data_IF_663512659565
#
_entry.id   IF_663512659565
#
_cell.length_a   1.000
_cell.length_b   1.000
_cell.length_c   1.000
_cell.angle_alpha   90.00
_cell.angle_beta   90.00
_cell.angle_gamma   90.00
#
_symmetry.space_group_name_H-M   'P 1'
#
loop_
_entity.id
_entity.type
_entity.pdbx_description
1 polymer ?
#
# COMPACT_ATOMS: atom_id res chain seq x y z
N UNK A 1 15.31 -47.15 22.54
CA UNK A 1 14.81 -45.99 22.97
C UNK A 1 16.11 -44.62 23.40
N UNK A 2 16.26 -43.94 22.43
CA UNK A 2 17.22 -42.85 22.76
C UNK A 2 15.53 -41.73 23.47
N UNK A 3 16.80 -41.28 24.14
CA UNK A 3 16.11 -40.02 25.19
C UNK A 3 17.43 -39.00 24.77
N UNK A 4 16.70 -38.13 23.86
CA UNK A 4 17.40 -36.75 23.41
C UNK A 4 16.98 -35.86 24.84
N UNK A 5 17.70 -35.73 25.80
CA UNK A 5 17.66 -34.30 26.50
C UNK A 5 17.75 -33.55 25.70
N UNK A 6 16.81 -32.43 25.85
CA UNK A 6 17.31 -31.00 25.31
C UNK A 6 17.68 -30.27 25.90
N UNK A 7 18.43 -29.44 25.66
CA UNK A 7 19.84 -28.73 26.27
C UNK A 7 19.01 -27.86 26.48
N UNK A 8 19.53 -27.10 28.18
CA UNK A 8 18.38 -26.11 28.97
C UNK A 8 18.27 -24.87 27.95
N UNK A 9 19.39 -24.69 27.46
CA UNK A 9 19.26 -23.40 26.43
C UNK A 9 17.52 -23.55 24.82
N UNK A 10 17.29 -24.53 24.55
CA UNK A 10 16.44 -24.94 24.03
C UNK A 10 15.06 -24.72 24.95
N UNK A 11 15.07 -25.49 26.08
CA UNK A 11 14.21 -25.14 27.16
C UNK A 11 13.80 -24.12 27.68
N UNK A 12 14.34 -22.69 27.45
CA UNK A 12 14.22 -21.67 27.66
C UNK A 12 14.13 -20.97 26.12
N UNK A 13 14.21 -21.52 25.13
CA UNK A 13 13.91 -20.83 23.84
C UNK A 13 11.94 -21.41 23.75
N UNK A 14 11.60 -22.47 24.39
CA UNK A 14 10.49 -23.21 24.55
C UNK A 14 9.41 -22.43 25.37
N UNK A 15 10.19 -21.84 26.28
CA UNK A 15 9.74 -21.29 27.53
C UNK A 15 8.56 -20.24 26.64
N UNK A 16 7.47 -20.00 26.59
CA UNK A 16 6.26 -18.77 25.67
C UNK A 16 6.69 -17.84 26.95
N UNK A 17 7.64 -16.71 26.62
CA UNK A 17 7.44 -15.35 27.37
C UNK A 17 6.53 -14.39 26.93
N UNK A 18 5.42 -14.93 26.00
CA UNK A 18 4.35 -14.52 25.91
C UNK A 18 3.36 -13.98 26.65
N UNK A 19 3.38 -13.07 27.48
CA UNK A 19 2.83 -13.08 28.83
C UNK A 19 1.31 -12.54 28.64
N UNK A 20 0.32 -13.27 28.69
CA UNK A 20 -1.04 -13.33 28.23
C UNK A 20 -1.57 -12.42 29.41
N UNK A 21 -1.66 -11.33 28.78
CA UNK A 21 -2.47 -9.97 29.77
C UNK A 21 -4.02 -10.19 29.40
N UNK A 22 -4.86 -11.15 30.34
CA UNK A 22 -6.46 -10.96 30.37
C UNK A 22 -6.87 -9.59 29.90
N UNK A 23 -7.17 -9.11 29.10
CA UNK A 23 -8.00 -7.83 28.58
C UNK A 23 -6.88 -6.94 27.43
N UNK A 24 -6.43 -8.06 26.56
CA UNK A 24 -5.52 -6.88 25.42
C UNK A 24 -6.20 -7.74 24.36
N UNK A 25 -7.33 -8.37 24.55
CA UNK A 25 -7.70 -8.79 23.19
C UNK A 25 -8.27 -8.21 22.62
N UNK A 26 -8.36 -7.60 21.72
CA UNK A 26 -9.15 -6.40 20.81
C UNK A 26 -10.37 -7.71 20.01
N UNK A 27 -11.58 -7.25 20.18
CA UNK A 27 -12.54 -8.43 19.09
C UNK A 27 -12.19 -8.21 18.03
N UNK A 28 -11.53 -9.46 17.45
CA UNK A 28 -11.51 -9.48 16.16
C UNK A 28 -12.68 -9.70 15.43
N UNK A 29 -13.29 -9.45 13.69
CA UNK A 29 -11.91 -8.37 13.41
C UNK A 29 -12.17 -7.55 13.71
N UNK A 30 -10.79 -6.29 13.87
CA UNK A 30 -10.93 -5.08 13.93
C UNK A 30 -11.63 -4.09 13.18
N UNK A 31 -11.92 -3.18 13.85
CA UNK A 31 -12.86 -2.09 13.03
C UNK A 31 -12.48 -1.72 11.57
N UNK A 32 -13.00 -1.28 10.50
CA UNK A 32 -12.38 -1.02 9.27
C UNK A 32 -12.23 0.71 9.89
N UNK A 33 -10.98 0.45 8.93
CA UNK A 33 -10.29 2.04 9.01
C UNK A 33 -10.83 3.10 7.98
N UNK A 34 -10.68 4.03 8.05
CA UNK A 34 -11.07 5.31 7.69
C UNK A 34 -11.31 5.34 6.14
N UNK A 35 -9.66 4.97 5.86
CA UNK A 35 -9.64 4.88 4.27
C UNK A 35 -10.32 4.01 3.37
N UNK A 36 -10.94 2.77 3.82
CA UNK A 36 -11.45 1.49 3.36
C UNK A 36 -12.24 2.00 2.40
N UNK A 37 -13.34 2.30 2.79
CA UNK A 37 -14.18 3.39 2.27
C UNK A 37 -14.06 3.82 1.00
N UNK A 38 -12.92 4.80 0.96
CA UNK A 38 -11.98 5.81 -0.19
C UNK A 38 -11.82 4.53 -1.26
N UNK A 39 -11.27 3.50 -0.79
CA UNK A 39 -10.19 2.33 -1.49
C UNK A 39 -11.72 1.56 -2.64
N UNK A 40 -12.79 1.20 -1.64
CA UNK A 40 -14.16 0.81 -2.16
C UNK A 40 -14.78 1.74 -3.47
N UNK A 41 -14.79 3.05 -3.72
CA UNK A 41 -14.94 3.78 -4.54
C UNK A 41 -13.76 3.22 -5.38
N UNK A 42 -12.80 3.39 -5.41
CA UNK A 42 -12.00 3.32 -6.53
C UNK A 42 -11.78 1.96 -7.17
N UNK A 43 -12.10 1.02 -6.37
CA UNK A 43 -12.78 -0.14 -7.01
C UNK A 43 -13.76 -0.67 -8.09
N UNK A 44 -14.79 0.89 -7.54
CA UNK A 44 -15.88 0.64 -8.11
C UNK A 44 -15.69 1.47 -9.36
N UNK A 45 -15.16 2.32 -9.39
CA UNK A 45 -14.54 3.09 -10.48
C UNK A 45 -13.25 2.02 -11.58
N UNK A 46 -12.54 1.24 -11.04
CA UNK A 46 -11.85 0.63 -11.34
C UNK A 46 -12.58 -0.49 -12.28
N UNK A 47 -13.56 -0.96 -12.65
CA UNK A 47 -14.50 -1.71 -13.07
C UNK A 47 -15.32 -1.51 -13.94
N UNK A 48 -15.44 -0.46 -14.12
CA UNK A 48 -15.73 0.66 -15.47
C UNK A 48 -14.16 0.54 -16.38
N UNK A 49 -12.88 1.17 -15.86
CA UNK A 49 -11.96 2.36 -16.36
C UNK A 49 -10.93 1.34 -16.42
N UNK A 50 -10.97 0.22 -15.82
CA UNK A 50 -9.66 -0.12 -15.17
C UNK A 50 -8.81 0.10 -14.14
N UNK A 51 -7.82 -0.72 -13.24
CA UNK A 51 -7.18 -0.28 -12.35
C UNK A 51 -6.35 1.27 -12.40
N UNK A 52 -5.44 0.51 -13.05
CA UNK A 52 -4.46 1.87 -13.36
C UNK A 52 -5.21 3.14 -13.77
N UNK A 53 -6.02 3.27 -14.94
CA UNK A 53 -7.02 4.16 -15.41
C UNK A 53 -7.71 4.77 -14.11
N UNK A 54 -8.50 3.89 -13.23
CA UNK A 54 -9.58 4.67 -11.87
C UNK A 54 -8.00 5.09 -11.23
N UNK A 55 -7.28 4.24 -10.84
CA UNK A 55 -6.00 4.71 -9.61
C UNK A 55 -5.33 6.23 -10.56
N UNK A 56 -5.14 6.38 -11.39
CA UNK A 56 -4.39 7.55 -12.18
C UNK A 56 -5.15 8.46 -11.64
N UNK A 57 -6.58 8.39 -11.47
CA UNK A 57 -7.25 10.06 -11.06
C UNK A 57 -7.30 10.34 -9.81
N UNK A 58 -6.63 9.37 -8.81
CA UNK A 58 -6.41 9.53 -7.55
C UNK A 58 -4.92 9.82 -6.95
N UNK A 59 -4.13 9.06 -7.73
CA UNK A 59 -2.76 8.71 -6.96
C UNK A 59 -1.96 9.63 -7.90
N UNK A 60 -1.87 10.44 -7.49
CA UNK A 60 -1.01 11.81 -8.78
C UNK A 60 0.32 10.88 -9.04
N UNK A 61 1.23 10.35 -8.42
CA UNK A 61 2.39 9.44 -8.67
C UNK A 61 2.28 8.72 -9.85
N UNK A 62 1.10 8.42 -10.58
CA UNK A 62 0.80 7.58 -11.41
C UNK A 62 0.45 8.88 -12.67
N UNK A 63 0.63 10.01 -12.68
CA UNK A 63 0.56 11.23 -13.22
C UNK A 63 2.19 10.93 -13.97
N UNK A 64 3.26 10.82 -12.89
CA UNK A 64 4.43 11.40 -12.83
C UNK A 64 5.57 9.99 -13.55
N UNK A 65 6.59 10.60 -14.22
CA UNK A 65 7.73 8.81 -15.01
C UNK A 65 8.32 8.63 -13.80
N UNK A 66 8.72 7.47 -13.83
CA UNK A 66 10.31 6.99 -12.96
C UNK A 66 11.50 7.73 -13.09
N UNK A 67 11.98 8.66 -12.79
CA UNK A 67 13.11 9.71 -12.94
C UNK A 67 13.71 10.07 -11.97
N UNK A 68 15.10 10.42 -12.34
CA UNK A 68 16.05 10.77 -10.93
C UNK A 68 15.85 11.71 -11.13
N UNK A 69 15.29 12.52 -9.58
CA UNK A 69 15.55 13.97 -9.24
C UNK A 69 14.10 14.27 -9.66
N UNK A 70 12.90 13.42 -9.79
CA UNK A 70 11.61 13.58 -10.01
C UNK A 70 11.12 14.09 -8.77
N UNK A 71 11.25 13.94 -7.46
CA UNK A 71 10.42 13.76 -6.07
C UNK A 71 10.92 15.50 -5.67
N UNK A 72 12.14 16.07 -6.21
CA UNK A 72 12.49 17.88 -6.16
C UNK A 72 11.39 18.49 -6.99
N UNK A 73 11.02 17.97 -8.16
CA UNK A 73 10.49 18.57 -9.32
C UNK A 73 8.98 19.31 -8.53
N UNK A 74 9.44 21.05 -8.99
CA UNK A 74 8.18 21.44 -8.17
C UNK A 74 6.56 20.54 -8.61
N UNK A 75 6.42 20.67 -9.67
CA UNK A 75 4.97 20.27 -10.24
C UNK A 75 4.84 19.02 -9.70
N UNK A 76 5.75 17.66 -9.43
CA UNK A 76 5.50 16.59 -8.44
C UNK A 76 5.37 16.59 -7.08
N UNK A 77 6.10 17.51 -6.89
CA UNK A 77 5.93 18.28 -5.12
C UNK A 77 4.50 18.81 -4.78
N UNK A 78 3.86 19.60 -5.75
CA UNK A 78 2.89 20.41 -5.53
C UNK A 78 1.39 19.16 -5.78
N UNK A 79 1.47 18.29 -7.16
CA UNK A 79 0.52 17.31 -6.88
C UNK A 79 0.32 16.06 -5.79
N UNK A 80 1.71 15.93 -4.91
CA UNK A 80 1.53 14.89 -4.22
C UNK A 80 1.57 15.65 -2.77
N UNK A 81 1.42 17.01 -2.77
CA UNK A 81 1.27 17.61 -1.50
C UNK A 81 0.04 18.03 -1.83
N UNK A 82 -1.37 17.66 -2.07
CA UNK A 82 -2.55 18.01 -2.35
C UNK A 82 -2.68 20.16 -2.51
N UNK A 83 -1.86 20.32 -3.73
CA UNK A 83 -1.74 21.70 -3.83
C UNK A 83 -2.52 21.54 -4.87
N UNK A 84 -2.88 20.80 -6.03
CA UNK A 84 -3.39 20.75 -7.38
C UNK A 84 -4.17 18.91 -6.95
N UNK A 85 -5.58 19.05 -7.42
CA UNK A 85 -5.92 17.76 -7.49
C UNK A 85 -5.33 16.76 -8.00
N UNK A 86 -5.65 15.18 -7.97
CA UNK A 86 -5.16 14.37 -8.94
C UNK A 86 -5.53 14.44 -10.03
N UNK A 87 -6.62 14.99 -10.26
CA UNK A 87 -7.28 14.37 -12.06
C UNK A 87 -7.12 15.75 -12.37
N UNK A 88 -6.24 16.87 -12.15
CA UNK A 88 -5.69 17.94 -13.10
C UNK A 88 -4.45 18.20 -13.04
N UNK A 89 -3.95 16.79 -12.70
CA UNK A 89 -2.45 16.80 -12.64
C UNK A 89 -2.10 16.33 -14.42
N UNK A 90 -1.82 17.94 -15.18
CA UNK A 90 -1.16 16.83 -16.82
C UNK A 90 0.30 16.78 -16.59
N UNK A 91 1.36 16.05 -16.79
CA UNK A 91 2.17 15.86 -16.79
C UNK A 91 2.60 15.68 -18.47
N UNK A 92 3.64 16.10 -18.52
CA UNK A 92 4.51 15.82 -20.11
C UNK A 92 4.50 14.12 -20.20
N UNK A 93 4.80 13.57 -19.48
CA UNK A 93 5.53 12.17 -19.54
C UNK A 93 4.71 11.38 -17.93
N UNK A 94 3.84 10.38 -18.18
CA UNK A 94 3.09 10.04 -16.94
C UNK A 94 3.97 9.08 -17.04
N UNK A 95 3.46 7.59 -15.46
CA UNK A 95 4.04 6.67 -15.29
C UNK A 95 3.51 5.68 -16.39
N UNK A 96 4.42 4.77 -17.69
CA UNK A 96 3.78 4.04 -18.40
C UNK A 96 4.27 2.32 -17.94
N UNK A 97 3.11 1.58 -17.98
CA UNK A 97 3.10 -0.14 -17.55
C UNK A 97 3.31 -0.78 -18.36
N UNK A 98 3.80 -1.64 -18.62
CA UNK A 98 3.53 -2.67 -19.97
C UNK A 98 2.66 -3.55 -20.04
N UNK A 99 1.46 -3.79 -18.92
CA UNK A 99 0.45 -4.82 -19.00
C UNK A 99 -0.62 -3.93 -17.77
N UNK A 100 -1.28 -2.81 -17.87
CA UNK A 100 -1.74 -2.16 -17.18
C UNK A 100 -3.47 -2.64 -17.20
N UNK A 101 -3.48 -3.88 -18.00
CA UNK A 101 -4.75 -4.64 -17.65
C UNK A 101 -4.74 -5.66 -17.20
N UNK A 102 -3.43 -6.14 -16.66
CA UNK A 102 -3.23 -6.99 -15.50
C UNK A 102 -3.50 -6.63 -14.14
N UNK A 103 -3.33 -5.64 -13.52
CA UNK A 103 -3.66 -5.06 -12.58
C UNK A 103 -5.30 -5.58 -11.54
N UNK A 104 -5.00 -5.75 -10.57
CA UNK A 104 -5.75 -6.08 -9.99
C UNK A 104 -5.93 -5.37 -8.66
N UNK A 105 -7.13 -4.72 -8.64
CA UNK A 105 -7.49 -3.95 -6.85
C UNK A 105 -8.80 -5.24 -6.39
N UNK A 106 -8.04 -5.33 -5.05
CA UNK A 106 -9.52 -6.22 -4.43
C UNK A 106 -9.15 -4.97 -3.07
N UNK A 107 -10.34 -5.44 -1.91
CA UNK A 107 -10.63 -5.26 -0.57
C UNK A 107 -10.37 -6.26 -0.08
N UNK A 108 -9.50 -7.02 0.79
CA UNK A 108 -9.12 -8.34 1.30
C UNK A 108 -10.01 -8.04 2.59
N UNK A 109 -10.62 -9.19 3.40
CA UNK A 109 -11.00 -9.02 4.56
C UNK A 109 -10.00 -9.51 5.37
N UNK A 110 -9.44 -8.97 6.63
CA UNK A 110 -8.41 -9.61 7.61
C UNK A 110 -9.19 -9.78 9.01
N UNK A 111 -8.00 -10.24 10.10
CA UNK A 111 -8.12 -10.35 11.45
C UNK A 111 -8.30 -8.77 12.16
N UNK A 112 -7.63 -8.13 11.30
CA UNK A 112 -7.00 -6.49 11.76
C UNK A 112 -7.80 -5.20 11.04
N UNK A 113 -8.90 -6.00 10.11
CA UNK A 113 -9.66 -5.27 8.89
C UNK A 113 -9.42 -5.53 7.87
N UNK A 114 -10.48 -5.04 7.12
CA UNK A 114 -10.06 -4.93 5.50
C UNK A 114 -9.39 -4.14 4.85
N UNK A 115 -7.84 -4.76 3.70
CA UNK A 115 -7.05 -3.79 3.25
C UNK A 115 -7.37 -3.83 2.04
N UNK A 116 -6.95 -2.70 1.55
CA UNK A 116 -6.79 -2.70 -0.04
C UNK A 116 -5.25 -3.18 -0.21
N UNK A 117 -5.64 -4.57 -1.70
CA UNK A 117 -4.39 -4.82 -1.94
C UNK A 117 -4.52 -4.44 -3.76
N UNK A 118 -3.40 -4.12 -3.95
CA UNK A 118 -2.69 -4.18 -5.50
C UNK A 118 -1.93 -5.26 -5.95
N UNK A 119 -2.68 -5.75 -6.93
CA UNK A 119 -1.84 -7.29 -7.46
C UNK A 119 -1.19 -6.54 -8.74
N UNK A 120 -0.28 -7.41 -9.05
CA UNK A 120 0.31 -7.08 -10.04
C UNK A 120 0.95 -7.73 -11.11
N UNK A 121 0.67 -8.64 -11.54
CA UNK A 121 1.64 -9.60 -12.82
C UNK A 121 2.63 -9.62 -13.21
N UNK A 122 2.82 -8.53 -14.40
CA UNK A 122 4.07 -8.25 -15.23
C UNK A 122 5.15 -7.41 -13.34
N UNK A 123 6.21 -7.67 -13.74
CA UNK A 123 6.97 -7.97 -12.77
C UNK A 123 7.97 -6.80 -12.81
N UNK A 124 7.89 -5.84 -14.20
CA UNK A 124 8.30 -4.61 -14.34
C UNK A 124 7.29 -3.50 -14.28
N UNK A 125 6.30 -3.82 -14.04
CA UNK A 125 4.89 -3.23 -13.91
C UNK A 125 4.62 -3.02 -12.17
N UNK A 126 5.39 -4.26 -11.42
CA UNK A 126 5.33 -3.75 -10.05
C UNK A 126 6.12 -3.57 -9.69
N UNK A 127 7.24 -3.39 -10.43
CA UNK A 127 8.94 -2.45 -10.24
C UNK A 127 8.37 -1.01 -9.65
N UNK A 128 8.21 -0.99 -11.08
CA UNK A 128 7.63 0.58 -11.86
C UNK A 128 6.83 1.42 -10.64
N UNK A 129 5.67 0.56 -10.15
CA UNK A 129 4.68 0.70 -9.28
C UNK A 129 5.05 1.19 -7.89
N UNK A 130 6.19 0.11 -7.23
CA UNK A 130 6.54 0.17 -6.26
C UNK A 130 7.55 1.29 -6.30
N UNK A 131 8.79 1.61 -7.15
CA UNK A 131 9.14 2.92 -7.02
C UNK A 131 8.46 4.06 -7.13
N UNK A 132 6.97 4.12 -8.03
CA UNK A 132 6.81 5.29 -7.86
C UNK A 132 5.84 5.48 -6.18
N UNK A 133 5.62 4.50 -5.83
CA UNK A 133 4.58 4.12 -4.50
C UNK A 133 5.58 4.28 -3.29
N UNK A 134 6.39 3.63 -2.94
CA UNK A 134 7.27 3.94 -1.98
C UNK A 134 8.60 4.70 -2.52
N UNK A 135 8.52 5.13 -3.20
CA UNK A 135 10.55 5.86 -3.44
C UNK A 135 9.87 6.92 -4.29
N UNK A 136 8.29 7.77 -4.30
CA UNK A 136 8.48 8.89 -4.71
C UNK A 136 8.84 9.38 -6.26
N UNK A 137 8.18 8.02 -7.15
CA UNK A 137 9.02 8.08 -8.23
C UNK A 137 10.23 8.17 -8.52
N UNK A 138 11.09 8.22 -7.80
CA UNK A 138 12.71 7.66 -8.45
C UNK A 138 12.90 6.76 -8.40
N UNK A 139 14.11 6.73 -9.58
CA UNK A 139 14.74 5.25 -9.68
C UNK A 139 15.20 4.67 -8.53
N UNK A 140 15.00 3.63 -8.14
CA UNK A 140 14.96 2.62 -6.87
C UNK A 140 16.28 1.35 -7.36
N UNK A 141 16.68 0.40 -7.45
CA UNK A 141 17.02 -0.95 -7.03
C UNK A 141 15.96 -1.51 -6.42
N UNK A 142 15.74 -2.15 -7.02
CA UNK A 142 14.80 -3.30 -6.06
C UNK A 142 15.29 -4.73 -6.23
N UNK A 143 15.39 -5.46 -5.58
CA UNK A 143 15.47 -6.78 -5.45
C UNK A 143 14.78 -8.01 -6.48
N UNK A 144 15.26 -8.85 -6.79
CA UNK A 144 14.39 -9.34 -8.04
C UNK A 144 13.67 -10.36 -6.56
N UNK A 145 13.83 -10.83 -5.64
CA UNK A 145 12.87 -11.32 -4.67
C UNK A 145 11.48 -11.10 -3.66
N UNK A 146 11.88 -9.62 -4.55
CA UNK A 146 10.65 -8.69 -3.31
C UNK A 146 9.46 -8.71 -4.13
N UNK A 147 8.64 -9.54 -3.57
CA UNK A 147 7.07 -9.80 -3.96
C UNK A 147 5.91 -9.11 -3.51
N UNK A 148 6.37 -8.51 -2.85
CA UNK A 148 4.97 -7.77 -1.53
C UNK A 148 5.72 -6.77 -0.90
N UNK A 149 4.86 -5.74 -0.58
CA UNK A 149 5.44 -4.37 -0.34
C UNK A 149 3.70 -4.02 0.64
N UNK A 150 3.99 -3.76 1.85
CA UNK A 150 3.30 -2.56 2.66
C UNK A 150 3.52 -1.32 2.46
N UNK A 151 2.60 -0.43 1.59
CA UNK A 151 2.84 0.99 1.65
C UNK A 151 1.72 1.29 2.86
N UNK A 152 2.32 1.92 3.59
CA UNK A 152 2.14 3.06 4.89
C UNK A 152 2.26 4.39 4.95
N UNK A 153 0.89 5.16 5.37
CA UNK A 153 1.37 6.50 5.42
C UNK A 153 1.40 7.20 4.44
N UNK A 154 0.85 6.47 3.41
CA UNK A 154 0.59 7.17 1.91
C UNK A 154 -0.42 8.09 2.17
N UNK A 155 -0.11 9.15 1.84
CA UNK A 155 -0.79 10.76 1.96
C UNK A 155 -1.84 10.38 0.40
N UNK A 156 -2.96 10.52 0.97
CA UNK A 156 -4.34 10.72 -0.23
C UNK A 156 -4.63 12.07 0.20
N UNK A 157 -4.09 12.41 -1.04
CA UNK A 157 -4.54 13.85 -1.92
C UNK A 157 -5.95 14.13 -1.58
N UNK A 158 -7.01 13.47 -2.05
CA UNK A 158 -8.59 13.63 -1.91
C UNK A 158 -8.37 13.65 -0.44
N UNK A 159 -8.47 12.47 0.23
CA UNK A 159 -8.69 12.71 1.86
C UNK A 159 -7.79 13.95 2.77
N UNK A 160 -6.81 14.09 1.67
CA UNK A 160 -6.15 15.25 2.93
C UNK A 160 -6.81 16.56 2.56
N UNK A 161 -7.39 16.55 1.07
CA UNK A 161 -8.34 18.16 0.95
C UNK A 161 -9.66 17.95 1.54
N UNK A 162 -10.22 16.99 1.93
CA UNK A 162 -11.22 16.73 2.09
C UNK A 162 -11.27 17.52 3.95
N UNK A 163 -10.54 16.50 4.63
CA UNK A 163 -9.92 16.84 6.11
C UNK A 163 -9.82 18.08 6.15
N UNK A 164 -8.79 18.94 5.45
CA UNK A 164 -8.30 20.41 5.96
C UNK A 164 -9.73 21.36 5.18
N UNK A 165 -10.47 21.30 4.02
CA UNK A 165 -11.83 21.73 3.86
C UNK A 165 -12.78 21.89 4.86
N UNK A 166 -12.90 20.30 5.93
CA UNK A 166 -13.57 20.35 6.83
C UNK A 166 -12.70 21.11 7.89
N UNK A 167 -11.68 21.01 8.41
CA UNK A 167 -11.06 21.44 9.61
C UNK A 167 -11.65 22.95 9.46
N UNK A 168 -11.29 23.64 8.19
CA UNK A 168 -11.26 25.15 7.97
C UNK A 168 -12.60 25.39 8.31
N UNK A 169 -13.93 24.72 7.91
CA UNK A 169 -14.57 25.14 8.65
C UNK A 169 -15.21 24.71 10.04
N UNK A 170 -15.36 24.14 10.36
CA UNK A 170 -15.39 23.91 12.01
C UNK A 170 -14.09 24.85 12.93
N UNK A 171 -13.30 25.14 12.48
CA UNK A 171 -12.42 26.50 13.39
C UNK A 171 -11.75 27.03 12.54
N UNK A 172 -12.55 27.66 11.67
CA UNK A 172 -12.06 29.05 10.35
C UNK A 172 -10.95 30.10 11.55
N UNK A 173 -10.57 30.20 12.65
CA UNK A 173 -9.83 30.66 13.25
C UNK A 173 -8.87 30.25 13.99
N UNK A 174 -8.96 28.94 13.88
CA UNK A 174 -7.74 27.91 14.57
C UNK A 174 -7.57 28.02 16.40
N UNK A 175 -8.51 27.89 16.61
CA UNK A 175 -8.58 28.38 18.15
C UNK A 175 -8.66 26.85 18.74
N UNK A 176 -9.03 25.73 18.01
CA UNK A 176 -9.30 24.40 18.78
C UNK A 176 -7.97 23.85 19.16
N UNK A 177 -7.51 22.81 19.85
CA UNK A 177 -6.57 22.58 20.90
C UNK A 177 -5.77 21.68 19.47
N UNK A 178 -4.46 21.41 19.37
CA UNK A 178 -3.81 20.27 18.33
C UNK A 178 -4.28 19.34 18.54
N UNK A 179 -4.37 18.58 17.56
CA UNK A 179 -4.68 17.04 18.28
C UNK A 179 -3.54 16.48 17.93
N UNK A 180 -3.87 14.95 18.85
CA UNK A 180 -2.51 13.94 18.27
C UNK A 180 -2.07 14.20 17.09
N UNK A 181 -0.80 14.23 16.40
CA UNK A 181 -0.37 14.07 15.17
C UNK A 181 -0.70 12.72 14.64
N UNK A 182 -0.57 11.24 15.66
CA UNK A 182 -1.22 10.17 14.41
C UNK A 182 -2.36 9.78 14.60
N UNK A 183 -3.56 11.02 15.19
CA UNK A 183 -4.83 11.12 14.59
C UNK A 183 -5.08 11.57 13.53
N UNK A 184 -4.51 12.85 13.58
CA UNK A 184 -4.82 13.63 12.95
C UNK A 184 -4.04 13.06 11.17
N UNK A 185 -2.99 12.09 11.15
CA UNK A 185 -2.81 11.60 10.33
C UNK A 185 -3.42 10.35 9.72
N UNK A 186 -4.28 9.90 10.50
CA UNK A 186 -4.89 8.77 10.22
C UNK A 186 -6.30 9.15 9.35
N UNK A 187 -6.57 10.46 9.29
CA UNK A 187 -7.52 11.15 8.52
C UNK A 187 -7.23 11.47 6.99
N UNK A 188 -6.25 11.46 6.34
CA UNK A 188 -5.92 11.03 5.26
C UNK A 188 -4.62 10.32 4.91
N UNK A 189 -3.78 9.52 5.94
CA UNK A 189 -2.94 8.59 5.05
C UNK A 189 -3.44 7.01 4.95
N UNK A 190 -3.42 6.78 4.05
CA UNK A 190 -3.83 5.36 3.75
C UNK A 190 -2.99 4.24 4.17
N UNK A 191 -3.07 2.93 3.96
CA UNK A 191 -2.51 2.19 4.18
C UNK A 191 -3.18 0.61 3.39
N UNK A 192 -2.07 -0.13 1.97
CA UNK A 192 -2.74 -0.77 1.38
C UNK A 192 -1.35 -2.04 0.79
N UNK A 193 -1.39 -2.94 0.25
CA UNK A 193 -0.50 -4.12 -0.07
C UNK A 193 -0.46 -3.68 -1.53
N UNK A 194 0.98 -3.53 -2.28
CA UNK A 194 1.47 -4.18 -3.30
C UNK A 194 2.18 -5.48 -3.38
N UNK A 195 1.30 -6.47 -4.13
CA UNK A 195 1.49 -7.82 -4.15
C UNK A 195 2.12 -8.17 -5.51
N UNK A 196 2.86 -8.78 -5.73
CA UNK A 196 3.33 -9.22 -7.81
C UNK A 196 2.73 -11.04 -7.64
N UNK A 197 2.04 -11.18 -8.38
CA UNK A 197 1.80 -12.69 -8.40
C UNK A 197 2.83 -13.72 -9.11
N UNK A 198 4.39 -13.40 -8.61
CA UNK A 198 5.58 -13.83 -9.37
C UNK A 198 6.01 -14.85 -8.06
N UNK A 199 6.64 -15.82 -8.27
CA UNK A 199 6.97 -16.65 -7.35
C UNK A 199 7.74 -15.94 -6.20
N UNK A 200 7.63 -16.63 -5.35
CA UNK A 200 7.95 -16.73 -3.52
C UNK A 200 9.35 -16.58 -3.59
N UNK A 201 10.20 -15.37 -2.96
CA UNK A 201 11.48 -15.54 -2.71
C UNK A 201 12.43 -15.87 -4.10
N UNK A 202 11.94 -15.49 -4.99
CA UNK A 202 12.73 -15.69 -6.40
C UNK A 202 13.11 -16.61 -6.54
N UNK A 203 12.53 -17.77 -6.26
CA UNK A 203 12.44 -19.44 -6.94
C UNK A 203 11.42 -19.85 -7.89
N UNK A 204 11.88 -20.03 -9.32
CA UNK A 204 10.78 -20.26 -9.67
C UNK A 204 9.74 -21.64 -9.88
N UNK A 205 8.53 -21.42 -9.84
CA UNK A 205 8.14 -22.93 -9.85
C UNK A 205 8.16 -23.96 -10.29
N UNK A 206 9.20 -23.62 -11.28
CA UNK A 206 9.84 -24.85 -12.13
C UNK A 206 10.92 -25.31 -11.13
N UNK A 207 11.71 -24.19 -10.62
CA UNK A 207 12.68 -24.74 -9.35
C UNK A 207 12.50 -25.02 -7.99
N UNK A 208 10.99 -25.27 -8.23
CA UNK A 208 10.30 -25.63 -6.64
C UNK A 208 9.29 -26.75 -6.87
N UNK A 209 9.74 -27.38 -8.14
CA UNK A 209 8.59 -28.53 -8.47
C UNK A 209 7.15 -28.34 -9.15
N UNK A 210 7.03 -27.04 -9.21
CA UNK A 210 5.53 -27.01 -9.67
C UNK A 210 5.47 -26.47 -11.24
N UNK A 211 4.34 -26.84 -11.93
CA UNK A 211 3.57 -25.97 -12.65
C UNK A 211 3.75 -24.43 -12.59
N UNK A 212 3.59 -23.53 -13.43
CA UNK A 212 3.37 -21.96 -13.12
C UNK A 212 1.73 -21.76 -12.98
N UNK A 213 0.77 -22.04 -13.52
CA UNK A 213 -0.49 -22.75 -13.55
C UNK A 213 -0.86 -23.03 -12.22
N UNK A 214 -0.63 -24.30 -11.45
CA UNK A 214 -0.19 -24.26 -9.99
C UNK A 214 -0.05 -23.47 -9.10
N UNK A 215 1.10 -22.98 -9.38
CA UNK A 215 1.65 -22.13 -8.44
C UNK A 215 0.89 -20.53 -8.42
N UNK A 216 -0.12 -19.92 -9.01
CA UNK A 216 -0.66 -19.00 -9.60
C UNK A 216 -1.98 -19.34 -9.46
N UNK A 217 -2.80 -20.47 -8.59
CA UNK A 217 -3.52 -21.36 -8.48
C UNK A 217 -3.64 -20.87 -6.96
N UNK A 218 -3.22 -20.92 -6.09
CA UNK A 218 -2.61 -21.25 -4.66
C UNK A 218 -2.75 -19.34 -4.14
#
# INVERSE_FOLDING_TARGET
MINLSISDELNNYFANAFIYSPGLIEKLPLPEEEFVSVWRDYLDESLKSGVFCALKNHIPQFNFPIEKGISSNEKYRAAVRAEIPPCGVVSDSALTLNAPGELELIIHETPAGPIPVLIVKNRDDFTSLFRALAFKNEPADIPPSTGACAISGYNNCERFIAFKNKRELEDPFGLAAPEDPAVEKSRYQDRFLLLSDGPYSGISAAEAGFEESAWRGY
#
